data_IF_484464954115
#
_entry.id   IF_484464954115
#
_cell.length_a   1.000
_cell.length_b   1.000
_cell.length_c   1.000
_cell.angle_alpha   90.00
_cell.angle_beta   90.00
_cell.angle_gamma   90.00
#
_symmetry.space_group_name_H-M   'P 1'
#
loop_
_entity.id
_entity.type
_entity.pdbx_description
1 polymer ?
#
# COMPACT_ATOMS: atom_id res chain seq x y z
N UNK A 1 -64.41 -19.70 -53.75
CA UNK A 1 -64.08 -18.58 -53.16
C UNK A 1 -62.68 -18.78 -52.68
N UNK A 2 -61.84 -18.36 -53.15
CA UNK A 2 -60.37 -18.73 -52.03
C UNK A 2 -60.43 -17.31 -51.15
N UNK A 3 -60.14 -17.88 -50.00
CA UNK A 3 -60.41 -16.73 -49.01
C UNK A 3 -58.83 -15.90 -49.12
N UNK A 4 -58.77 -15.03 -49.21
CA UNK A 4 -57.34 -13.95 -49.08
C UNK A 4 -56.90 -14.18 -47.40
N UNK A 5 -55.87 -14.69 -46.59
CA UNK A 5 -55.69 -14.37 -45.38
C UNK A 5 -55.53 -13.05 -45.03
N UNK A 6 -56.42 -12.72 -43.68
CA UNK A 6 -56.48 -11.72 -43.60
C UNK A 6 -55.47 -10.98 -43.53
N UNK A 7 -54.92 -9.41 -43.94
CA UNK A 7 -54.29 -8.71 -43.41
C UNK A 7 -53.37 -8.32 -41.75
N UNK A 8 -54.90 -8.64 -41.12
CA UNK A 8 -54.33 -9.08 -39.85
C UNK A 8 -53.24 -10.31 -39.07
N UNK A 9 -53.31 -11.16 -39.88
CA UNK A 9 -53.17 -13.08 -39.47
C UNK A 9 -51.14 -12.47 -39.93
N UNK A 10 -51.26 -11.69 -40.90
CA UNK A 10 -49.87 -12.23 -41.31
C UNK A 10 -48.92 -10.76 -40.46
N UNK A 11 -49.49 -9.76 -39.86
CA UNK A 11 -48.90 -8.95 -39.12
C UNK A 11 -48.87 -9.75 -37.63
N UNK A 12 -49.95 -10.68 -37.36
CA UNK A 12 -49.57 -11.21 -36.27
C UNK A 12 -48.41 -12.08 -36.06
N UNK A 13 -48.34 -13.05 -37.03
CA UNK A 13 -47.46 -13.75 -37.26
C UNK A 13 -45.85 -13.31 -37.52
N UNK A 14 -45.92 -11.79 -37.85
CA UNK A 14 -44.62 -11.25 -37.97
C UNK A 14 -43.80 -10.83 -36.45
N UNK A 15 -45.19 -10.23 -35.79
CA UNK A 15 -45.08 -9.44 -34.60
C UNK A 15 -44.73 -10.67 -33.56
N UNK A 16 -45.54 -11.82 -33.75
CA UNK A 16 -44.93 -12.97 -32.80
C UNK A 16 -43.57 -13.67 -33.19
N UNK A 17 -42.87 -13.73 -34.46
CA UNK A 17 -41.48 -13.86 -34.99
C UNK A 17 -40.51 -13.19 -34.39
N UNK A 18 -40.91 -11.27 -34.28
CA UNK A 18 -40.16 -10.16 -33.56
C UNK A 18 -39.93 -10.50 -32.51
N UNK A 19 -41.38 -11.14 -31.29
CA UNK A 19 -41.09 -11.48 -30.04
C UNK A 19 -40.04 -12.25 -29.26
N UNK A 20 -40.43 -13.63 -30.61
CA UNK A 20 -39.77 -14.96 -30.20
C UNK A 20 -38.03 -14.46 -30.40
N UNK A 21 -37.44 -13.48 -31.32
CA UNK A 21 -36.51 -13.42 -31.43
C UNK A 21 -35.68 -12.44 -30.56
N UNK A 22 -36.76 -11.20 -29.52
CA UNK A 22 -36.15 -10.71 -28.64
C UNK A 22 -35.95 -11.19 -27.63
N UNK A 23 -36.61 -12.20 -27.03
CA UNK A 23 -36.81 -13.13 -26.08
C UNK A 23 -35.73 -13.93 -26.12
N UNK A 24 -35.43 -14.55 -27.23
CA UNK A 24 -34.36 -15.32 -27.51
C UNK A 24 -32.99 -15.01 -27.10
N UNK A 25 -32.93 -13.38 -27.81
CA UNK A 25 -31.40 -12.28 -27.18
C UNK A 25 -31.79 -11.73 -26.05
N UNK A 26 -32.82 -11.57 -25.15
CA UNK A 26 -32.63 -11.62 -23.79
C UNK A 26 -32.30 -12.89 -22.90
N UNK A 27 -32.77 -14.05 -23.12
CA UNK A 27 -31.98 -15.12 -22.72
C UNK A 27 -30.89 -14.71 -22.39
N UNK A 28 -30.31 -14.90 -24.06
CA UNK A 28 -28.93 -14.66 -24.36
C UNK A 28 -27.69 -14.04 -23.26
N UNK A 29 -28.02 -12.75 -23.03
CA UNK A 29 -27.96 -11.59 -22.69
C UNK A 29 -27.79 -11.91 -21.13
N UNK A 30 -28.96 -12.07 -20.36
CA UNK A 30 -28.99 -12.67 -19.16
C UNK A 30 -27.67 -13.97 -19.19
N UNK A 31 -27.68 -14.85 -19.48
CA UNK A 31 -26.56 -16.18 -19.79
C UNK A 31 -25.15 -15.67 -19.47
N UNK A 32 -24.84 -14.54 -20.61
CA UNK A 32 -23.77 -13.76 -20.95
C UNK A 32 -23.32 -13.11 -19.48
N UNK A 33 -24.76 -12.42 -18.86
CA UNK A 33 -23.96 -11.68 -17.66
C UNK A 33 -23.96 -12.85 -16.86
N UNK A 34 -24.40 -13.79 -16.94
CA UNK A 34 -24.42 -14.67 -15.27
C UNK A 34 -23.22 -15.76 -15.53
N UNK A 35 -22.52 -15.74 -16.89
CA UNK A 35 -21.22 -16.32 -16.63
C UNK A 35 -19.56 -15.05 -16.79
N UNK A 36 -20.26 -14.40 -16.89
CA UNK A 36 -19.21 -13.26 -16.96
C UNK A 36 -19.13 -12.42 -15.35
N UNK A 37 -20.15 -12.63 -14.58
CA UNK A 37 -20.30 -12.48 -13.07
C UNK A 37 -19.10 -13.58 -12.42
N UNK A 38 -19.43 -14.69 -12.70
CA UNK A 38 -18.77 -16.22 -12.15
C UNK A 38 -17.72 -15.78 -12.51
N UNK A 39 -16.82 -15.75 -13.77
CA UNK A 39 -15.65 -15.39 -13.89
C UNK A 39 -15.23 -14.34 -13.21
N UNK A 40 -15.54 -13.03 -13.00
CA UNK A 40 -15.68 -12.21 -12.32
C UNK A 40 -14.63 -12.40 -10.60
N UNK A 41 -15.96 -13.32 -10.05
CA UNK A 41 -15.70 -13.77 -8.67
C UNK A 41 -15.04 -14.57 -9.06
N UNK A 42 -14.22 -15.79 -9.48
CA UNK A 42 -13.04 -16.50 -9.51
C UNK A 42 -11.97 -15.87 -9.83
N UNK A 43 -12.26 -14.86 -10.51
CA UNK A 43 -10.12 -13.99 -10.53
C UNK A 43 -10.52 -13.01 -8.98
N UNK A 44 -11.34 -12.56 -8.78
CA UNK A 44 -11.20 -11.92 -7.39
C UNK A 44 -10.88 -12.87 -6.44
N UNK A 45 -11.48 -14.01 -6.29
CA UNK A 45 -11.24 -15.17 -5.69
C UNK A 45 -9.75 -15.87 -5.42
N UNK A 46 -9.00 -15.84 -6.84
CA UNK A 46 -7.66 -16.16 -6.88
C UNK A 46 -6.41 -14.97 -6.44
N UNK A 47 -7.11 -13.75 -7.09
CA UNK A 47 -6.32 -12.44 -6.59
C UNK A 47 -6.62 -12.29 -5.31
N UNK A 48 -7.52 -12.28 -4.16
CA UNK A 48 -7.29 -12.37 -2.76
C UNK A 48 -6.81 -13.51 -2.23
N UNK A 49 -6.94 -14.53 -2.56
CA UNK A 49 -5.97 -16.00 -2.21
C UNK A 49 -4.21 -15.73 -2.30
N UNK A 50 -3.97 -14.94 -3.60
CA UNK A 50 -2.52 -15.03 -3.93
C UNK A 50 -1.80 -14.04 -2.45
N UNK A 51 -2.77 -13.00 -2.78
CA UNK A 51 -2.40 -11.71 -1.88
C UNK A 51 -2.73 -12.28 -0.40
N UNK A 52 -3.56 -12.65 0.15
CA UNK A 52 -3.53 -13.51 1.97
C UNK A 52 -2.22 -14.51 1.97
N UNK A 53 -1.81 -15.46 1.34
CA UNK A 53 -0.39 -16.48 0.84
C UNK A 53 0.54 -15.01 1.29
N UNK A 54 1.06 -14.22 0.56
CA UNK A 54 1.96 -13.26 0.46
C UNK A 54 1.89 -12.38 1.35
N UNK A 55 0.79 -11.98 2.11
CA UNK A 55 0.68 -11.22 3.29
C UNK A 55 1.18 -12.49 4.73
N UNK A 56 0.55 -13.33 4.51
CA UNK A 56 1.14 -14.78 5.43
C UNK A 56 2.49 -14.90 5.65
N UNK A 57 3.42 -14.78 4.49
CA UNK A 57 4.34 -14.89 4.27
C UNK A 57 5.35 -14.24 5.13
N UNK A 58 5.22 -12.80 4.44
CA UNK A 58 5.68 -11.37 4.99
C UNK A 58 5.33 -12.13 6.63
N UNK A 59 4.66 -11.63 7.36
CA UNK A 59 3.57 -11.92 8.23
C UNK A 59 4.62 -12.73 9.46
N UNK A 60 5.02 -14.31 8.32
CA UNK A 60 6.36 -15.19 9.60
C UNK A 60 7.65 -14.21 9.19
N UNK A 61 7.93 -14.43 8.08
CA UNK A 61 9.09 -13.16 8.23
C UNK A 61 9.28 -12.71 8.78
N UNK A 62 8.35 -11.58 8.77
CA UNK A 62 9.08 -10.26 10.16
C UNK A 62 8.33 -11.04 11.14
N UNK A 63 7.55 -11.57 11.75
CA UNK A 63 7.56 -12.56 13.05
C UNK A 63 8.50 -13.21 13.48
N UNK A 64 9.21 -13.89 12.98
CA UNK A 64 10.51 -14.41 13.04
C UNK A 64 11.81 -13.72 13.31
N UNK A 65 11.92 -12.55 12.17
CA UNK A 65 12.59 -11.46 12.81
C UNK A 65 12.65 -10.98 14.08
N UNK A 66 11.44 -10.34 14.46
CA UNK A 66 11.06 -9.76 15.74
C UNK A 66 11.45 -10.65 16.83
N UNK A 67 10.77 -11.65 16.75
CA UNK A 67 10.52 -12.84 18.26
C UNK A 67 12.19 -13.36 18.31
N UNK A 68 12.96 -13.52 17.39
CA UNK A 68 14.42 -14.01 17.88
C UNK A 68 15.28 -12.92 19.17
N UNK A 69 15.07 -11.60 18.63
CA UNK A 69 15.64 -11.01 19.04
C UNK A 69 15.24 -9.62 20.09
N UNK A 70 14.54 -9.64 20.34
CA UNK A 70 13.86 -8.89 21.77
C UNK A 70 14.17 -7.54 22.22
N UNK A 71 14.03 -6.75 21.02
CA UNK A 71 13.63 -5.56 20.83
C UNK A 71 12.83 -4.76 22.04
N UNK A 72 13.75 -4.65 23.72
CA UNK A 72 12.28 -4.36 24.50
C UNK A 72 11.90 -3.27 23.95
N UNK A 73 10.57 -3.23 23.91
CA UNK A 73 9.57 -2.60 23.39
C UNK A 73 9.91 -1.59 22.69
N UNK A 74 10.72 -0.98 21.72
CA UNK A 74 10.96 0.01 20.72
C UNK A 74 10.46 -0.60 19.46
N UNK A 75 10.30 -1.26 19.37
CA UNK A 75 9.81 -2.16 17.92
C UNK A 75 8.54 -3.10 18.24
N UNK A 76 7.51 -2.97 17.28
CA UNK A 76 6.52 -3.82 17.89
C UNK A 76 6.15 -4.29 16.55
N UNK A 77 5.44 -5.54 16.09
CA UNK A 77 5.36 -5.79 14.74
C UNK A 77 3.49 -6.24 14.82
N UNK A 78 3.32 -5.16 14.10
CA UNK A 78 1.19 -5.49 14.06
C UNK A 78 1.48 -6.43 12.65
N UNK A 79 0.66 -7.42 12.67
CA UNK A 79 0.44 -8.91 12.18
C UNK A 79 -0.59 -8.88 11.40
N UNK A 80 -1.48 -7.80 11.63
CA UNK A 80 -2.80 -7.58 11.01
C UNK A 80 -2.69 -6.69 9.25
N UNK A 81 -2.11 -5.40 9.87
CA UNK A 81 -1.54 -4.30 9.24
C UNK A 81 -0.29 -4.77 8.70
N UNK A 82 0.37 -6.05 8.64
CA UNK A 82 1.97 -5.88 8.26
C UNK A 82 2.36 -4.90 8.16
N UNK A 83 2.69 -4.14 9.39
CA UNK A 83 3.62 -3.18 9.57
C UNK A 83 4.40 -3.36 11.14
N UNK A 84 5.72 -2.96 11.16
CA UNK A 84 6.55 -2.80 11.68
C UNK A 84 6.07 -1.48 11.94
N UNK A 85 6.11 -0.67 13.66
CA UNK A 85 6.10 -0.24 14.61
C UNK A 85 7.46 0.46 15.07
N UNK A 86 7.82 1.53 14.40
CA UNK A 86 9.30 1.68 15.33
C UNK A 86 8.88 3.21 16.74
N UNK A 87 9.30 3.20 17.88
CA UNK A 87 8.34 4.20 18.53
C UNK A 87 9.22 5.04 19.13
N UNK A 88 8.97 6.54 18.97
CA UNK A 88 9.76 7.33 19.25
C UNK A 88 11.30 7.64 20.36
N UNK A 89 11.11 5.95 21.11
CA UNK A 89 12.52 5.65 21.72
C UNK A 89 13.18 5.48 21.14
N UNK A 90 13.43 5.31 19.53
CA UNK A 90 14.02 4.72 18.69
C UNK A 90 14.87 5.83 17.86
N UNK A 91 14.42 7.25 18.20
CA UNK A 91 14.97 7.97 17.90
C UNK A 91 15.73 9.05 19.07
N UNK A 92 16.27 10.22 18.54
CA UNK A 92 17.41 11.13 19.70
C UNK A 92 15.95 11.89 19.71
N UNK A 93 15.41 12.65 21.22
CA UNK A 93 15.13 13.74 21.31
C UNK A 93 14.74 14.80 20.08
N UNK A 94 13.84 15.43 19.80
CA UNK A 94 13.96 16.33 19.10
C UNK A 94 15.23 16.42 17.98
N UNK A 95 14.79 14.78 17.58
CA UNK A 95 16.05 14.55 16.50
C UNK A 95 15.15 13.33 15.55
N UNK A 96 15.69 13.56 14.07
CA UNK A 96 15.76 12.32 13.19
C UNK A 96 16.74 11.25 13.33
N UNK A 97 18.03 11.86 14.09
CA UNK A 97 19.13 10.39 14.35
C UNK A 97 18.25 9.12 15.68
N UNK A 98 18.86 8.47 14.85
CA UNK A 98 18.43 7.05 15.24
C UNK A 98 19.78 6.69 16.33
N UNK A 99 18.99 6.50 17.40
CA UNK A 99 20.15 6.19 18.77
C UNK A 99 21.03 4.74 18.42
N UNK A 100 22.09 4.91 18.94
CA UNK A 100 23.40 3.95 18.64
C UNK A 100 23.02 2.55 18.42
N UNK A 101 22.22 1.91 19.67
CA UNK A 101 22.13 1.10 20.24
C UNK A 101 20.88 0.38 19.10
N UNK A 102 19.80 1.22 18.85
CA UNK A 102 18.84 0.72 17.69
C UNK A 102 19.08 0.58 16.20
N UNK A 103 20.39 1.38 16.04
CA UNK A 103 20.76 1.36 14.63
C UNK A 103 21.47 -0.09 14.40
N UNK A 104 22.13 -0.48 15.39
CA UNK A 104 22.95 -1.92 15.50
C UNK A 104 21.77 -3.42 15.48
N UNK A 105 20.43 -2.90 16.24
CA UNK A 105 19.14 -3.49 15.72
C UNK A 105 18.83 -3.55 14.49
N UNK A 106 18.73 -2.37 14.03
CA UNK A 106 17.80 -2.52 12.89
C UNK A 106 18.76 -3.15 11.61
N UNK A 107 19.81 -2.68 11.93
CA UNK A 107 21.18 -3.32 10.67
C UNK A 107 21.26 -4.96 10.61
N UNK A 108 20.69 -5.75 11.61
CA UNK A 108 20.64 -6.72 11.70
C UNK A 108 19.13 -7.22 10.82
N UNK A 109 18.58 -6.60 10.58
CA UNK A 109 17.21 -6.93 9.58
C UNK A 109 17.41 -6.90 8.45
N UNK A 110 18.54 -5.87 8.28
CA UNK A 110 18.66 -5.68 6.71
C UNK A 110 18.82 -6.86 5.60
N UNK A 111 19.21 -8.35 6.11
CA UNK A 111 19.45 -9.26 5.43
C UNK A 111 18.34 -9.54 5.20
N UNK A 112 17.22 -9.97 6.01
CA UNK A 112 15.58 -10.39 6.10
C UNK A 112 15.59 -9.27 4.97
N UNK A 113 15.81 -7.80 4.83
CA UNK A 113 14.97 -7.27 3.82
C UNK A 113 15.16 -7.38 2.87
N UNK A 114 16.29 -7.55 2.42
CA UNK A 114 16.87 -8.05 1.28
C UNK A 114 16.80 -9.65 0.84
N UNK A 115 16.35 -10.25 1.29
CA UNK A 115 15.83 -12.03 1.39
C UNK A 115 14.41 -11.84 0.50
N UNK A 116 13.51 -10.73 1.93
CA UNK A 116 12.07 -10.82 1.43
C UNK A 116 12.62 -9.84 -0.23
N UNK A 117 12.83 -8.74 -0.41
CA UNK A 117 12.48 -7.78 -1.85
C UNK A 117 13.62 -8.76 -2.92
N UNK A 118 14.58 -10.11 -2.45
CA UNK A 118 15.14 -10.60 -3.59
C UNK A 118 13.59 -11.92 -4.24
N UNK A 119 13.00 -12.19 -3.52
CA UNK A 119 11.89 -13.14 -3.71
C UNK A 119 10.61 -12.59 -3.97
N UNK A 120 10.63 -11.49 -3.32
CA UNK A 120 9.25 -10.82 -4.09
C UNK A 120 9.65 -9.80 -5.27
N UNK A 121 9.92 -10.05 -6.24
CA UNK A 121 10.19 -8.95 -7.39
C UNK A 121 9.11 -7.55 -7.28
N UNK A 122 7.72 -7.88 -7.16
CA UNK A 122 6.76 -6.74 -7.18
C UNK A 122 6.74 -5.86 -5.88
N UNK A 123 7.29 -6.42 -4.77
CA UNK A 123 7.25 -6.20 -3.44
C UNK A 123 7.94 -4.72 -2.96
N UNK A 124 7.54 -3.56 -2.65
CA UNK A 124 7.51 -2.58 -1.73
C UNK A 124 7.43 -2.17 -0.41
N UNK A 125 8.79 -1.44 0.43
CA UNK A 125 8.47 -1.46 1.51
C UNK A 125 8.51 -0.01 1.75
N UNK A 126 7.13 0.60 2.26
CA UNK A 126 6.96 2.22 2.46
C UNK A 126 7.14 2.34 4.03
N UNK A 127 7.87 3.33 4.26
CA UNK A 127 8.55 3.67 5.61
C UNK A 127 7.75 5.35 6.00
N UNK A 128 6.87 5.26 6.62
CA UNK A 128 6.14 6.33 6.98
C UNK A 128 6.41 6.56 8.34
N UNK A 129 6.64 8.14 8.63
CA UNK A 129 6.91 9.15 9.78
C UNK A 129 5.63 9.66 10.31
N UNK A 130 5.63 9.61 11.17
CA UNK A 130 4.13 10.16 12.28
C UNK A 130 4.90 11.35 13.16
N UNK A 131 4.36 12.41 14.06
CA UNK A 131 4.55 13.24 14.81
C UNK A 131 3.02 13.36 15.47
N UNK A 132 3.40 13.55 16.96
CA UNK A 132 2.70 14.57 17.31
C UNK A 132 1.81 15.65 17.34
N UNK A 133 1.15 16.22 17.63
CA UNK A 133 0.20 17.27 17.29
C UNK A 133 1.07 18.54 17.61
N UNK A 134 2.42 18.75 18.70
CA UNK A 134 3.10 19.65 19.39
C UNK A 134 3.65 20.13 17.64
N UNK A 135 3.96 21.10 17.76
CA UNK A 135 4.39 22.14 16.64
C UNK A 135 6.18 22.53 16.88
N UNK A 136 6.40 22.44 15.58
CA UNK A 136 7.87 22.79 15.61
C UNK A 136 7.83 24.18 15.97
N UNK A 137 8.83 24.43 17.31
CA UNK A 137 8.93 26.23 17.76
C UNK A 137 10.07 26.57 16.85
N UNK A 138 11.12 26.59 16.25
CA UNK A 138 12.43 26.55 15.73
C UNK A 138 13.03 26.20 14.84
N UNK A 139 13.66 26.57 13.88
CA UNK A 139 14.28 25.83 12.61
C UNK A 139 14.93 25.58 13.32
N UNK A 140 15.42 23.88 12.65
CA UNK A 140 16.45 23.63 13.05
C UNK A 140 17.16 22.86 11.61
N UNK A 141 18.58 23.60 12.08
CA UNK A 141 19.37 23.85 10.88
C UNK A 141 20.91 22.81 10.82
N UNK A 142 20.77 22.35 12.12
CA UNK A 142 22.44 21.56 12.17
C UNK A 142 21.96 20.13 12.23
N UNK A 143 22.13 19.66 10.66
CA UNK A 143 22.16 18.55 10.32
C UNK A 143 23.31 17.26 11.08
N UNK A 144 24.60 17.97 11.13
CA UNK A 144 25.18 16.82 12.57
C UNK A 144 24.75 16.26 12.98
N UNK A 145 24.13 17.05 13.69
CA UNK A 145 23.72 16.98 15.20
C UNK A 145 22.11 16.60 15.09
N UNK A 146 21.31 16.65 14.56
CA UNK A 146 19.92 16.24 14.60
C UNK A 146 19.84 15.34 12.99
N UNK A 147 20.68 15.27 12.88
CA UNK A 147 20.58 14.20 10.78
C UNK A 147 19.77 14.92 10.23
N UNK A 148 18.93 16.02 10.83
CA UNK A 148 17.97 16.59 9.45
C UNK A 148 18.00 17.72 9.58
N UNK A 149 17.55 18.93 8.23
CA UNK A 149 17.01 20.12 8.54
C UNK A 149 15.14 20.04 8.64
N UNK A 150 14.76 20.72 9.33
CA UNK A 150 13.33 20.97 9.74
C UNK A 150 12.76 22.24 10.75
N UNK A 151 11.51 22.70 9.79
CA UNK A 151 11.03 23.54 10.19
C UNK A 151 9.15 23.59 10.81
N UNK A 152 9.06 21.96 10.59
CA UNK A 152 7.58 21.53 10.51
C UNK A 152 7.21 19.99 11.39
N UNK A 153 6.72 19.59 11.71
CA UNK A 153 6.43 18.40 11.17
C UNK A 153 6.53 17.44 10.51
N UNK A 154 6.01 17.77 9.18
CA UNK A 154 5.91 16.92 8.44
C UNK A 154 7.58 16.80 7.87
N UNK A 155 8.21 17.86 7.55
CA UNK A 155 9.54 17.90 7.07
C UNK A 155 10.46 17.38 8.95
N UNK A 156 9.96 16.81 9.62
CA UNK A 156 10.42 16.34 10.73
C UNK A 156 10.50 14.80 10.50
N UNK A 157 8.96 14.24 10.75
CA UNK A 157 8.42 13.05 10.34
C UNK A 157 9.31 12.72 8.91
N UNK A 158 9.18 13.09 7.90
CA UNK A 158 9.76 12.60 6.98
C UNK A 158 11.39 12.56 6.90
N UNK A 159 12.41 13.49 7.15
CA UNK A 159 13.53 12.90 8.02
C UNK A 159 13.57 11.61 8.78
N UNK A 160 12.48 11.68 9.72
CA UNK A 160 12.82 10.08 10.61
C UNK A 160 12.69 9.22 9.83
N UNK A 161 11.71 9.08 9.00
CA UNK A 161 11.19 7.85 7.78
C UNK A 161 12.53 7.96 6.76
N UNK A 162 13.27 8.88 6.83
CA UNK A 162 14.36 8.74 6.06
C UNK A 162 15.57 8.42 6.26
N UNK A 163 16.07 8.43 7.88
CA UNK A 163 17.05 7.87 8.53
C UNK A 163 16.68 6.47 8.89
N UNK A 164 15.72 5.94 9.25
CA UNK A 164 15.03 4.55 9.16
C UNK A 164 14.98 3.76 8.18
N UNK A 165 14.48 4.55 6.87
CA UNK A 165 15.12 3.97 5.54
C UNK A 165 16.52 3.50 5.38
N UNK A 166 17.37 4.25 5.72
CA UNK A 166 18.81 4.48 5.18
C UNK A 166 19.31 3.29 6.61
N UNK A 167 19.14 3.17 7.32
CA UNK A 167 19.58 1.96 8.65
C UNK A 167 18.54 0.98 8.04
N UNK A 168 17.85 0.35 7.11
CA UNK A 168 17.04 -0.60 6.79
C UNK A 168 17.40 -1.14 5.86
N UNK A 169 18.03 -0.02 4.39
CA UNK A 169 18.28 -0.59 3.56
C UNK A 169 19.92 -0.70 3.48
N UNK A 170 20.67 -0.50 4.40
CA UNK A 170 22.30 -0.75 4.59
C UNK A 170 22.99 -0.57 3.46
N UNK A 171 23.18 -1.76 2.75
CA UNK A 171 24.41 -2.16 1.66
C UNK A 171 23.55 -2.53 0.49
N UNK A 172 22.21 -2.68 0.37
CA UNK A 172 21.17 -3.11 -0.62
C UNK A 172 21.58 -2.47 -1.90
N UNK A 173 21.42 -3.45 -3.52
CA UNK A 173 21.44 -2.71 -4.94
C UNK A 173 20.66 -1.26 -4.70
N UNK A 174 21.26 -0.72 -4.91
CA UNK A 174 20.61 0.63 -5.57
C UNK A 174 19.12 0.41 -6.33
N UNK A 175 18.92 -0.97 -7.43
CA UNK A 175 17.90 -0.93 -7.53
C UNK A 175 16.73 -1.44 -6.66
N UNK A 176 17.23 -2.34 -5.71
CA UNK A 176 16.59 -3.10 -4.83
C UNK A 176 16.31 -1.83 -4.26
N UNK A 177 17.34 -1.31 -3.38
CA UNK A 177 16.97 -0.16 -2.56
C UNK A 177 15.84 1.02 -2.96
N UNK A 178 15.63 1.11 -4.34
CA UNK A 178 14.55 2.20 -4.90
C UNK A 178 13.28 1.78 -4.80
N UNK A 179 13.10 0.31 -4.00
CA UNK A 179 11.74 -0.16 -3.83
C UNK A 179 11.28 0.10 -2.30
N UNK A 180 12.32 0.63 -1.71
CA UNK A 180 12.21 1.20 -0.15
C UNK A 180 11.51 2.83 -0.42
N UNK A 181 10.41 3.10 0.21
CA UNK A 181 10.14 4.24 -0.34
C UNK A 181 9.60 4.96 1.19
N UNK A 182 9.69 5.89 1.12
CA UNK A 182 9.75 7.00 2.24
C UNK A 182 8.37 8.09 1.97
N UNK A 183 7.76 8.36 3.36
CA UNK A 183 5.93 9.19 3.45
C UNK A 183 6.77 9.83 4.65
N UNK A 184 6.57 11.26 5.11
CA UNK A 184 6.32 12.05 5.94
C UNK A 184 4.65 12.04 6.27
N UNK A 185 4.31 12.64 7.25
CA UNK A 185 2.89 12.44 7.58
C UNK A 185 2.94 13.34 8.35
N UNK A 186 3.44 13.78 9.18
CA UNK A 186 3.79 15.12 10.68
C UNK A 186 2.59 14.65 11.35
N UNK A 187 1.75 15.46 11.66
CA UNK A 187 0.41 15.37 12.60
C UNK A 187 -0.79 15.19 12.24
N UNK A 188 -0.62 14.82 10.58
CA UNK A 188 -1.92 14.61 10.30
C UNK A 188 -2.79 13.28 9.88
N UNK A 189 -1.69 12.25 10.43
CA UNK A 189 -2.34 10.69 10.84
C UNK A 189 -2.15 10.25 12.71
N UNK A 190 -2.82 10.83 13.69
CA UNK A 190 -2.68 10.70 14.81
C UNK A 190 -3.68 9.01 15.15
N UNK A 191 -2.72 8.58 15.99
CA UNK A 191 -3.55 7.60 16.75
C UNK A 191 -4.85 7.48 17.10
N UNK A 192 -5.85 6.78 16.70
CA UNK A 192 -7.75 7.15 17.20
C UNK A 192 -7.22 6.80 18.56
N UNK A 193 -8.27 7.63 19.49
CA UNK A 193 -8.69 7.31 20.79
C UNK A 193 -7.27 7.46 21.39
N UNK A 194 -6.15 8.40 21.46
CA UNK A 194 -4.99 8.37 22.01
C UNK A 194 -4.95 10.15 22.13
N UNK A 195 -4.37 10.72 22.71
CA UNK A 195 -4.05 12.30 23.52
C UNK A 195 -3.63 12.60 21.90
N UNK A 196 -3.76 13.72 20.96
CA UNK A 196 -2.73 14.19 20.25
C UNK A 196 -1.59 14.78 20.55
N UNK A 197 -1.01 14.61 21.41
CA UNK A 197 0.00 15.04 22.03
C UNK A 197 0.82 14.07 22.87
N UNK A 198 0.62 12.62 22.93
CA UNK A 198 0.79 11.33 23.31
C UNK A 198 2.32 10.88 22.50
N UNK A 199 3.52 10.62 23.10
CA UNK A 199 4.55 10.31 22.24
C UNK A 199 4.07 8.89 21.01
N UNK A 200 3.17 8.07 21.90
CA UNK A 200 2.76 7.40 20.79
C UNK A 200 2.48 7.70 19.22
N UNK A 201 2.10 8.49 19.16
CA UNK A 201 1.83 9.34 17.88
C UNK A 201 3.57 9.58 17.28
N UNK A 202 4.21 9.61 17.64
CA UNK A 202 5.87 10.14 17.38
C UNK A 202 6.24 8.89 16.92
N UNK A 203 6.27 8.16 15.79
CA UNK A 203 6.71 6.91 15.15
C UNK A 203 6.95 7.09 13.62
N UNK A 204 7.78 5.83 13.45
CA UNK A 204 7.93 5.45 12.50
C UNK A 204 6.94 4.26 12.17
N UNK A 205 6.71 3.60 10.94
CA UNK A 205 5.42 2.72 10.77
C UNK A 205 6.25 2.50 9.35
N UNK A 206 6.65 0.95 9.26
CA UNK A 206 7.44 0.03 7.70
C UNK A 206 6.61 -0.86 7.35
N UNK A 207 5.61 -0.46 5.87
CA UNK A 207 4.80 -1.75 5.59
C UNK A 207 4.84 -1.87 4.53
N UNK A 208 5.14 -3.33 4.13
CA UNK A 208 5.34 -4.43 3.70
C UNK A 208 4.28 -4.60 2.71
N UNK A 209 4.77 -4.20 1.41
CA UNK A 209 3.72 -4.11 0.29
C UNK A 209 3.86 -5.26 -1.18
N UNK A 210 3.30 -5.94 -1.09
CA UNK A 210 3.47 -6.80 -2.54
C UNK A 210 2.82 -6.15 -3.62
N UNK A 211 2.70 -5.77 -4.35
CA UNK A 211 2.00 -5.27 -5.77
C UNK A 211 1.14 -6.43 -6.42
N UNK A 212 0.31 -7.40 -6.70
CA UNK A 212 -0.56 -7.77 -7.23
C UNK A 212 -0.42 -7.02 -9.21
N UNK A 213 -0.40 -7.75 -9.87
CA UNK A 213 -0.48 -7.17 -11.27
C UNK A 213 -1.47 -6.37 -12.01
N UNK A 214 -2.60 -6.28 -11.24
CA UNK A 214 -3.78 -5.00 -11.46
C UNK A 214 -3.55 -3.80 -10.88
N UNK A 215 -2.26 -3.80 -10.13
CA UNK A 215 -2.10 -2.37 -9.25
C UNK A 215 -1.11 -1.54 -10.06
N UNK A 216 -0.92 -2.60 -11.19
CA UNK A 216 0.10 -1.51 -12.25
C UNK A 216 -0.80 -1.48 -13.47
N UNK A 217 -1.82 -1.98 -13.77
CA UNK A 217 -2.72 -1.51 -15.01
C UNK A 217 -3.54 -0.30 -14.64
N UNK A 218 -4.05 -0.01 -13.45
CA UNK A 218 -4.70 1.37 -12.33
C UNK A 218 -3.78 2.55 -12.36
N UNK A 219 -2.52 2.46 -12.91
CA UNK A 219 -1.64 4.03 -12.98
C UNK A 219 -1.92 4.42 -14.31
N UNK A 220 -3.22 5.45 -14.61
CA UNK A 220 -3.23 5.52 -15.96
C UNK A 220 -1.91 6.81 -16.27
N UNK A 221 -1.13 6.44 -16.75
CA UNK A 221 0.18 7.82 -17.50
C UNK A 221 -0.97 8.61 -18.36
N UNK A 222 -1.52 9.50 -17.51
CA UNK A 222 -1.93 10.99 -18.10
C UNK A 222 -1.00 12.47 -17.06
N UNK A 223 0.34 12.34 -17.54
CA UNK A 223 0.86 13.24 -17.76
C UNK A 223 1.93 13.39 -19.07
N UNK A 224 1.33 13.48 -20.18
CA UNK A 224 2.18 13.75 -21.67
C UNK A 224 0.79 14.32 -22.01
N UNK A 225 0.56 15.22 -22.24
CA UNK A 225 -0.56 16.19 -23.16
C UNK A 225 -0.96 17.19 -22.77
N UNK A 226 0.54 17.92 -22.67
CA UNK A 226 0.79 20.13 -22.47
C UNK A 226 2.12 20.17 -23.16
N UNK A 227 2.98 19.99 -23.93
CA UNK A 227 4.07 20.43 -24.50
C UNK A 227 3.69 20.37 -26.05
N UNK A 228 3.26 21.47 -26.41
CA UNK A 228 3.14 21.62 -28.12
C UNK A 228 2.09 22.85 -28.54
N UNK A 229 1.88 23.71 -27.62
CA UNK A 229 1.56 25.26 -28.32
C UNK A 229 2.11 26.21 -27.60
N UNK A 230 2.73 26.70 -27.73
CA UNK A 230 2.87 28.48 -28.03
C UNK A 230 4.54 28.71 -29.13
#
# INVERSE_FOLDING_TARGET
MKDKPSEWVAISDLMAGVMAVVMLLLVVAVLQKGVSELRYQEELAKAKGTKDEAVAKVTQVVSEMIGKRGAAGLMSFDAHTNRLVLRDGVFERGSACLKFEVKAEVETVQADIARFLADNPTARILVEGYTDNVQVRDVVKDRERFCAVYDDNYTLSAARAREARRALIGTLDKAVARRVVVAGYGDSRLLPGIDPADARNRRVEVQFLIETDESQAERPLKVAANAGRD
#
